data_IF_025225861156
#
_entry.id   IF_025225861156
#
_cell.length_a   1.000
_cell.length_b   1.000
_cell.length_c   1.000
_cell.angle_alpha   90.00
_cell.angle_beta   90.00
_cell.angle_gamma   90.00
#
_symmetry.space_group_name_H-M   'P 1'
#
loop_
_entity.id
_entity.type
_entity.pdbx_description
1 polymer ?
#
# COMPACT_ATOMS: atom_id res chain seq x y z
N UNK A 1 -23.11 -1.72 -52.86
CA UNK A 1 -21.87 -1.22 -52.33
C UNK A 1 -21.87 -1.18 -51.05
N UNK A 2 -21.06 -1.61 -49.84
CA UNK A 2 -21.25 -1.16 -48.64
C UNK A 2 -19.73 -1.00 -48.35
N UNK A 3 -18.92 -0.39 -47.22
CA UNK A 3 -17.55 0.20 -47.21
C UNK A 3 -17.06 -1.01 -46.00
N UNK A 4 -16.67 -1.97 -45.97
CA UNK A 4 -16.13 -3.23 -45.19
C UNK A 4 -14.66 -2.54 -44.76
N UNK A 5 -14.19 -1.35 -45.75
CA UNK A 5 -12.46 -1.23 -44.94
C UNK A 5 -12.34 -0.31 -44.10
N UNK A 6 -13.41 0.57 -43.67
CA UNK A 6 -12.95 1.46 -42.34
C UNK A 6 -13.24 0.84 -41.04
N UNK A 7 -13.76 -0.15 -40.95
CA UNK A 7 -14.27 -0.99 -39.73
C UNK A 7 -13.00 -2.30 -39.07
N UNK A 8 -12.65 -2.67 -40.17
CA UNK A 8 -11.03 -3.67 -39.45
C UNK A 8 -10.27 -2.59 -39.53
N UNK A 9 -9.81 -0.98 -40.18
CA UNK A 9 -9.36 -0.43 -39.88
C UNK A 9 -8.78 0.27 -38.67
N UNK A 10 -10.21 0.18 -38.34
CA UNK A 10 -10.54 0.95 -36.35
C UNK A 10 -9.78 -0.39 -35.68
N UNK A 11 -10.80 -1.96 -35.81
CA UNK A 11 -10.01 -2.96 -34.72
C UNK A 11 -8.56 -2.51 -34.50
N UNK A 12 -8.00 -2.77 -35.53
CA UNK A 12 -6.55 -2.84 -35.46
C UNK A 12 -6.25 -1.58 -35.24
N UNK A 13 -6.65 -0.20 -34.56
CA UNK A 13 -5.94 0.95 -33.84
C UNK A 13 -6.18 0.31 -32.65
N UNK A 14 -7.08 0.19 -32.39
CA UNK A 14 -7.56 -0.19 -31.01
C UNK A 14 -6.97 -1.18 -30.28
N UNK A 15 -6.61 -2.53 -30.83
CA UNK A 15 -5.69 -3.52 -30.49
C UNK A 15 -4.28 -2.90 -30.29
N UNK A 16 -3.97 -2.01 -31.26
CA UNK A 16 -2.57 -1.37 -31.07
C UNK A 16 -2.67 -0.77 -29.63
N UNK A 17 -3.17 0.09 -29.37
CA UNK A 17 -3.82 1.08 -28.38
C UNK A 17 -3.54 0.37 -27.45
N UNK A 18 -4.56 -0.83 -26.94
CA UNK A 18 -4.73 -1.52 -25.75
C UNK A 18 -3.48 -2.58 -25.69
N UNK A 19 -2.41 -3.00 -26.40
CA UNK A 19 -1.68 -3.86 -26.50
C UNK A 19 -0.57 -2.50 -25.85
N UNK A 20 -0.06 -1.56 -26.78
CA UNK A 20 0.63 -0.25 -25.99
C UNK A 20 0.15 0.59 -24.95
N UNK A 21 -0.80 0.46 -24.06
CA UNK A 21 -1.55 0.65 -22.52
C UNK A 21 -0.71 -0.88 -22.08
N UNK A 22 -0.78 -2.26 -22.23
CA UNK A 22 -0.35 -2.55 -21.57
C UNK A 22 1.18 -3.01 -21.53
N UNK A 23 1.75 -2.78 -22.11
CA UNK A 23 3.33 -2.94 -22.52
C UNK A 23 4.01 -1.47 -21.60
N UNK A 24 2.51 -0.54 -21.36
CA UNK A 24 3.51 0.44 -20.51
C UNK A 24 3.18 0.48 -18.61
N UNK A 25 2.01 -0.53 -18.74
CA UNK A 25 2.52 -0.69 -17.40
C UNK A 25 2.90 -1.96 -16.81
N UNK A 26 3.50 -2.57 -17.88
CA UNK A 26 4.74 -3.63 -17.79
C UNK A 26 6.02 -2.85 -17.39
N UNK A 27 6.29 -2.04 -18.37
CA UNK A 27 7.37 -1.74 -17.96
C UNK A 27 7.03 -0.69 -16.71
N UNK A 28 6.35 -0.13 -16.25
CA UNK A 28 5.83 0.86 -14.98
C UNK A 28 5.88 -0.41 -13.96
N UNK A 29 6.46 -1.60 -13.51
CA UNK A 29 6.04 -2.43 -12.89
C UNK A 29 4.90 -2.33 -11.81
N UNK A 30 3.86 -1.56 -12.68
CA UNK A 30 2.38 -1.52 -11.81
C UNK A 30 1.55 -3.00 -12.19
N UNK A 31 1.55 -4.07 -10.77
CA UNK A 31 1.01 -5.20 -10.71
C UNK A 31 -0.35 -4.59 -10.21
N UNK A 32 -1.40 -5.01 -11.40
CA UNK A 32 -3.17 -5.11 -10.89
C UNK A 32 -2.92 -5.55 -9.27
N UNK A 33 -3.56 -4.46 -8.60
CA UNK A 33 -4.23 -4.63 -7.20
C UNK A 33 -5.21 -5.34 -6.67
N UNK A 34 -4.92 -6.20 -7.15
CA UNK A 34 -6.42 -7.16 -6.67
C UNK A 34 -6.58 -7.49 -5.03
N UNK A 35 -7.29 -6.96 -4.60
CA UNK A 35 -7.79 -6.23 -3.10
C UNK A 35 -7.37 -7.99 -2.36
N UNK A 36 -6.35 -7.80 -1.68
CA UNK A 36 -5.97 -8.87 -0.58
C UNK A 36 -5.68 -8.01 1.28
N UNK A 37 -7.09 -8.02 1.74
CA UNK A 37 -6.65 -7.28 2.87
C UNK A 37 -5.60 -8.22 4.02
N UNK A 38 -5.10 -7.44 4.65
CA UNK A 38 -3.86 -7.84 5.19
C UNK A 38 -2.09 -8.65 4.65
N UNK A 39 -1.52 -7.70 4.38
CA UNK A 39 -0.24 -8.16 3.94
C UNK A 39 0.73 -7.28 4.91
N UNK A 40 1.31 -8.21 5.85
CA UNK A 40 2.49 -7.58 6.89
C UNK A 40 3.95 -8.04 5.65
N UNK A 41 4.64 -7.29 5.96
CA UNK A 41 5.86 -7.37 5.48
C UNK A 41 6.85 -6.76 5.81
N UNK A 42 7.49 -7.15 6.70
CA UNK A 42 9.32 -6.19 7.49
C UNK A 42 10.23 -7.34 7.67
N UNK A 43 11.45 -7.55 7.34
CA UNK A 43 12.47 -6.89 6.72
C UNK A 43 13.14 -6.97 5.45
N UNK A 44 13.12 -6.77 4.04
CA UNK A 44 13.61 -7.09 2.98
C UNK A 44 12.86 -8.48 1.93
N UNK A 45 13.66 -8.60 0.83
CA UNK A 45 12.74 -9.26 -0.95
C UNK A 45 11.86 -9.94 -0.17
N UNK A 46 10.55 -9.93 0.38
CA UNK A 46 9.79 -11.10 1.64
C UNK A 46 9.53 -12.64 0.40
N UNK A 47 9.99 -13.94 0.64
CA UNK A 47 9.89 -14.73 0.36
C UNK A 47 9.92 -15.98 1.65
N UNK A 48 9.66 -15.39 2.39
CA UNK A 48 9.55 -16.62 3.84
C UNK A 48 8.23 -15.71 4.35
N UNK A 49 7.41 -17.05 4.42
CA UNK A 49 6.28 -17.10 5.17
C UNK A 49 6.44 -17.08 7.04
N UNK A 50 5.68 -15.99 7.82
CA UNK A 50 6.29 -16.16 9.18
C UNK A 50 5.65 -17.22 9.72
N UNK A 51 5.91 -18.05 10.82
CA UNK A 51 5.27 -19.01 11.52
C UNK A 51 4.29 -19.04 12.22
N UNK A 52 4.17 -17.31 12.65
CA UNK A 52 2.92 -16.80 13.08
C UNK A 52 2.43 -15.89 12.76
N UNK A 53 1.43 -15.27 11.86
CA UNK A 53 0.79 -14.10 11.75
C UNK A 53 -0.45 -13.65 12.70
N UNK A 54 -0.58 -12.78 13.65
CA UNK A 54 -1.03 -11.92 14.73
C UNK A 54 -2.41 -11.88 13.82
N UNK A 55 -3.01 -12.14 14.75
CA UNK A 55 -4.76 -11.57 14.48
C UNK A 55 -5.15 -9.80 14.27
N UNK A 56 -5.47 -9.40 13.55
CA UNK A 56 -5.66 -7.95 13.61
C UNK A 56 -7.15 -7.86 13.16
N UNK A 57 -8.13 -6.71 13.33
CA UNK A 57 -9.47 -6.36 13.04
C UNK A 57 -9.09 -4.74 11.57
N UNK A 58 -7.98 -4.63 11.36
CA UNK A 58 -7.81 -2.96 11.11
C UNK A 58 -6.46 -2.14 11.81
N UNK A 59 -5.84 -1.45 10.92
CA UNK A 59 -5.18 0.03 11.65
C UNK A 59 -6.02 0.15 12.82
N UNK A 60 -5.33 0.83 13.61
CA UNK A 60 -5.71 0.99 15.17
C UNK A 60 -6.70 -0.14 16.21
N UNK A 61 -6.43 -1.39 15.83
CA UNK A 61 -7.04 -2.66 16.57
C UNK A 61 -6.08 -3.15 17.46
N UNK A 62 -6.31 -2.56 18.78
CA UNK A 62 -5.71 -2.84 20.08
C UNK A 62 -5.59 -4.27 21.17
N UNK A 63 -6.49 -5.20 19.91
CA UNK A 63 -6.65 -6.39 20.74
C UNK A 63 -5.64 -7.29 21.28
N UNK A 64 -4.44 -7.42 20.82
CA UNK A 64 -3.30 -7.77 21.21
C UNK A 64 -2.90 -7.43 21.81
N UNK A 65 -2.68 -6.01 22.62
CA UNK A 65 -2.39 -5.55 23.74
C UNK A 65 -3.10 -5.32 24.86
N UNK A 66 -2.60 -5.41 26.20
CA UNK A 66 -3.51 -5.05 27.22
C UNK A 66 -3.99 -4.10 27.59
N UNK A 67 -5.37 -3.63 28.62
CA UNK A 67 -5.75 -2.93 28.65
C UNK A 67 -5.37 -2.26 29.82
N UNK A 68 -4.71 -0.41 29.70
CA UNK A 68 -4.00 0.19 30.82
C UNK A 68 -4.75 1.29 31.45
N UNK A 69 -4.78 1.91 33.03
CA UNK A 69 -4.99 3.26 33.28
C UNK A 69 -4.83 3.69 32.18
N UNK A 70 -5.75 4.82 31.50
CA UNK A 70 -5.29 5.80 30.65
C UNK A 70 -5.05 7.28 31.76
N UNK A 71 -3.52 8.09 31.46
CA UNK A 71 -3.87 9.13 32.23
C UNK A 71 -3.62 10.05 31.39
N UNK A 72 -3.89 11.45 31.68
CA UNK A 72 -4.11 13.08 30.80
C UNK A 72 -2.60 13.08 30.74
N UNK A 73 -2.14 13.77 29.52
CA UNK A 73 -0.52 13.89 29.07
C UNK A 73 -0.42 15.08 29.35
N UNK A 74 0.53 15.84 30.26
CA UNK A 74 0.62 17.04 30.72
C UNK A 74 1.35 17.51 30.76
N UNK A 75 1.71 19.04 29.74
CA UNK A 75 2.60 19.50 29.13
C UNK A 75 3.00 20.72 29.88
N UNK A 76 4.01 20.99 30.68
CA UNK A 76 4.23 21.98 31.31
C UNK A 76 4.45 23.34 30.89
N UNK A 77 4.11 24.59 31.32
CA UNK A 77 4.39 25.83 31.39
C UNK A 77 6.03 26.33 30.86
N UNK A 78 6.84 25.53 31.25
CA UNK A 78 8.15 26.02 31.68
C UNK A 78 9.19 24.51 30.79
N UNK A 79 10.31 24.49 29.48
CA UNK A 79 11.17 23.56 29.63
C UNK A 79 11.66 22.71 30.70
N UNK A 80 11.72 21.67 30.40
CA UNK A 80 12.03 20.88 31.97
C UNK A 80 13.47 20.00 30.98
N UNK A 81 14.81 20.11 31.49
CA UNK A 81 15.60 19.12 31.64
C UNK A 81 16.44 19.44 29.97
N UNK A 82 16.14 20.90 29.44
CA UNK A 82 16.57 20.89 28.19
C UNK A 82 17.91 20.98 28.09
N UNK A 83 18.98 20.68 28.57
CA UNK A 83 20.16 20.61 28.56
C UNK A 83 20.38 18.92 28.36
N UNK A 84 19.80 18.27 28.90
CA UNK A 84 19.79 16.95 28.93
C UNK A 84 19.43 16.00 27.54
N UNK A 85 17.88 17.02 26.80
CA UNK A 85 17.56 16.55 25.71
C UNK A 85 18.14 17.45 25.06
N UNK A 86 18.97 18.42 24.73
CA UNK A 86 19.22 19.32 23.69
C UNK A 86 19.77 18.76 22.05
N UNK A 87 19.69 17.14 21.99
CA UNK A 87 19.92 16.18 20.90
C UNK A 87 18.89 14.96 20.60
N UNK A 88 17.98 15.12 21.28
CA UNK A 88 17.02 13.68 21.25
C UNK A 88 16.08 13.94 20.06
#
# INVERSE_FOLDING_TARGET
MRDDGNEMSRTRREDKKAASVKASMLLRGERAVSGAEGSFRCRGQFQVEAPFIPKCRGPGDTSNFDDYEEEEIRVSLTEKCAKEFAEF
#
